data_IF_093911588988
#
_entry.id   IF_093911588988
#
_cell.length_a   1.000
_cell.length_b   1.000
_cell.length_c   1.000
_cell.angle_alpha   90.00
_cell.angle_beta   90.00
_cell.angle_gamma   90.00
#
_symmetry.space_group_name_H-M   'P 1'
#
loop_
_entity.id
_entity.type
_entity.pdbx_description
1 polymer ?
#
# COMPACT_ATOMS: atom_id res chain seq x y z
N UNK A 1 3.04 6.78 -10.50
CA UNK A 1 1.17 6.99 -10.95
C UNK A 1 0.17 6.41 -9.81
N UNK A 2 -0.08 6.92 -8.59
CA UNK A 2 -0.91 6.85 -7.36
C UNK A 2 -2.11 5.94 -8.05
N UNK A 3 -2.81 5.42 -8.32
CA UNK A 3 -3.67 4.82 -8.81
C UNK A 3 -5.09 4.59 -7.94
N UNK A 4 -5.58 6.05 -7.55
CA UNK A 4 -6.60 6.62 -6.95
C UNK A 4 -8.06 5.99 -7.81
N UNK A 5 -8.16 4.31 -7.08
CA UNK A 5 -9.36 4.12 -7.80
C UNK A 5 -10.93 4.80 -7.53
N UNK A 6 -10.95 5.63 -8.12
CA UNK A 6 -12.48 6.04 -8.28
C UNK A 6 -13.62 4.89 -8.43
N UNK A 7 -13.90 4.54 -7.45
CA UNK A 7 -14.92 3.35 -7.56
C UNK A 7 -16.13 3.25 -8.80
N UNK A 8 -16.15 4.36 -10.03
CA UNK A 8 -17.42 4.10 -10.62
C UNK A 8 -16.27 4.26 -12.13
N UNK A 9 -16.14 3.01 -12.97
CA UNK A 9 -15.96 2.67 -13.99
C UNK A 9 -15.53 1.39 -14.40
N UNK A 10 -17.00 0.53 -14.20
CA UNK A 10 -15.88 -0.57 -15.04
C UNK A 10 -17.55 -0.51 -16.16
N UNK A 11 -17.05 -0.20 -17.49
CA UNK A 11 -17.67 -0.76 -18.46
C UNK A 11 -16.57 -1.41 -19.79
N UNK A 12 -17.18 -3.04 -19.59
CA UNK A 12 -16.28 -3.60 -20.40
C UNK A 12 -16.84 -3.24 -21.85
N UNK A 13 -16.38 -2.88 -22.18
CA UNK A 13 -16.39 -3.13 -24.22
C UNK A 13 -15.21 -3.88 -24.96
N UNK A 14 -14.98 -4.88 -25.06
CA UNK A 14 -14.11 -5.51 -26.20
C UNK A 14 -15.06 -5.23 -27.12
N UNK A 15 -15.06 -4.07 -28.22
CA UNK A 15 -15.60 -4.20 -29.77
C UNK A 15 -14.52 -3.79 -30.18
N UNK A 16 -13.63 -4.55 -30.91
CA UNK A 16 -12.60 -4.28 -32.29
C UNK A 16 -14.19 -4.07 -33.27
N UNK A 17 -13.74 -3.06 -33.54
CA UNK A 17 -14.54 -3.35 -35.31
C UNK A 17 -13.67 -1.49 -35.64
N UNK A 18 -12.83 -1.97 -36.68
CA UNK A 18 -12.44 -0.94 -37.58
C UNK A 18 -13.57 -0.26 -38.67
N UNK A 19 -13.02 0.67 -38.64
CA UNK A 19 -13.09 1.61 -39.65
C UNK A 19 -12.70 2.63 -40.49
N UNK A 20 -11.75 2.79 -40.71
CA UNK A 20 -11.53 3.29 -42.47
C UNK A 20 -10.62 5.10 -42.27
N UNK A 21 -9.48 5.08 -43.08
CA UNK A 21 -8.84 4.27 -43.87
C UNK A 21 -7.69 4.95 -44.45
N UNK A 22 -6.46 4.60 -44.57
CA UNK A 22 -5.15 5.53 -45.05
C UNK A 22 -5.36 5.00 -46.41
N UNK A 23 -5.78 6.29 -47.43
CA UNK A 23 -5.53 5.75 -48.81
C UNK A 23 -3.48 6.53 -49.22
N UNK A 24 -3.07 5.17 -49.75
CA UNK A 24 -1.56 5.64 -50.15
C UNK A 24 -2.35 6.34 -51.79
N UNK A 25 -1.96 7.44 -52.44
CA UNK A 25 -2.16 7.74 -53.96
C UNK A 25 -0.46 8.04 -54.16
N UNK A 26 0.25 7.73 -54.61
CA UNK A 26 1.49 8.16 -55.62
C UNK A 26 1.00 8.39 -56.74
N UNK A 27 1.67 9.68 -57.00
CA UNK A 27 1.87 10.47 -58.30
C UNK A 27 2.43 12.05 -57.81
N UNK A 28 3.31 12.32 -58.59
CA UNK A 28 3.98 12.29 -59.33
C UNK A 28 5.23 13.08 -59.00
N UNK A 29 6.66 13.14 -60.28
CA UNK A 29 7.74 14.11 -59.99
C UNK A 29 8.48 15.20 -59.57
N UNK A 30 9.72 14.65 -59.15
CA UNK A 30 11.23 15.53 -60.11
C UNK A 30 11.20 16.88 -59.24
N UNK A 31 12.24 16.96 -58.56
CA UNK A 31 13.30 18.20 -58.50
C UNK A 31 13.00 19.25 -57.50
N UNK A 32 14.19 20.20 -57.26
CA UNK A 32 15.27 19.85 -56.53
C UNK A 32 15.18 19.97 -54.79
N UNK A 33 16.50 19.87 -54.20
CA UNK A 33 16.77 20.07 -53.40
C UNK A 33 17.48 21.31 -52.91
N UNK A 34 16.72 23.13 -51.53
CA UNK A 34 17.73 23.48 -51.75
C UNK A 34 18.34 23.37 -49.89
N UNK A 35 19.45 23.39 -49.84
CA UNK A 35 20.09 23.48 -48.99
C UNK A 35 20.04 24.62 -47.90
N UNK A 36 20.38 23.51 -46.35
CA UNK A 36 20.46 24.20 -45.13
C UNK A 36 20.72 25.38 -44.44
N UNK A 37 19.91 25.81 -43.84
CA UNK A 37 20.32 26.96 -42.95
C UNK A 37 18.80 27.66 -42.93
N UNK A 38 18.01 27.09 -43.53
CA UNK A 38 16.41 28.61 -43.37
C UNK A 38 15.14 27.85 -42.83
N UNK A 39 15.15 26.57 -42.88
CA UNK A 39 14.35 25.67 -41.92
C UNK A 39 14.18 25.75 -40.78
N UNK A 40 15.31 26.33 -39.98
CA UNK A 40 15.16 26.51 -38.65
C UNK A 40 14.79 27.81 -37.88
N UNK A 41 14.34 28.64 -38.81
CA UNK A 41 13.69 29.72 -38.28
C UNK A 41 11.66 29.85 -38.48
N UNK A 42 11.59 29.07 -39.23
CA UNK A 42 9.71 29.02 -39.05
C UNK A 42 9.24 27.82 -38.52
N UNK A 43 10.03 26.73 -37.78
CA UNK A 43 9.43 26.19 -36.60
C UNK A 43 9.08 26.87 -35.16
N UNK A 44 9.88 28.25 -35.03
CA UNK A 44 10.17 28.63 -33.52
C UNK A 44 8.63 29.20 -33.74
N UNK A 45 7.78 29.29 -34.57
CA UNK A 45 6.76 30.61 -33.83
C UNK A 45 5.24 29.91 -34.54
N UNK A 46 5.17 28.24 -34.79
CA UNK A 46 4.29 28.03 -34.61
C UNK A 46 4.00 26.72 -33.66
N UNK A 47 4.55 26.63 -32.54
CA UNK A 47 4.66 25.66 -31.31
C UNK A 47 3.89 26.43 -30.13
N UNK A 48 3.52 27.65 -30.76
CA UNK A 48 3.44 29.08 -29.56
C UNK A 48 1.78 29.28 -29.65
N UNK A 49 0.91 28.31 -30.13
CA UNK A 49 -0.52 28.52 -30.12
C UNK A 49 -1.21 27.42 -29.80
N UNK A 50 -0.77 26.32 -28.95
CA UNK A 50 -1.63 24.93 -28.29
C UNK A 50 -1.37 24.39 -27.11
N UNK A 51 -1.22 25.32 -25.88
CA UNK A 51 -0.38 24.77 -24.93
C UNK A 51 -1.41 25.63 -24.04
N UNK A 52 -2.40 25.87 -24.02
CA UNK A 52 -3.25 26.10 -23.21
C UNK A 52 -3.91 24.91 -22.32
N UNK A 53 -2.97 24.42 -21.10
CA UNK A 53 -3.71 23.31 -20.66
C UNK A 53 -4.57 24.19 -19.50
N UNK A 54 -5.77 23.26 -19.63
CA UNK A 54 -6.86 23.41 -18.70
C UNK A 54 -6.75 23.94 -17.36
N UNK A 55 -6.52 24.65 -16.97
CA UNK A 55 -6.44 25.40 -15.45
C UNK A 55 -7.11 24.61 -14.34
N UNK A 56 -7.01 23.39 -13.95
CA UNK A 56 -7.39 22.43 -12.56
C UNK A 56 -7.42 23.48 -11.38
N UNK A 57 -8.59 23.99 -11.38
CA UNK A 57 -9.06 24.64 -10.15
C UNK A 57 -8.33 23.78 -9.16
N UNK A 58 -7.89 24.82 -8.25
CA UNK A 58 -7.13 23.77 -6.90
C UNK A 58 -8.50 23.46 -5.92
N UNK A 59 -8.01 22.02 -6.02
CA UNK A 59 -9.31 21.24 -5.08
C UNK A 59 -9.02 21.70 -3.73
N UNK A 60 -10.12 22.17 -3.23
CA UNK A 60 -9.87 22.40 -1.82
C UNK A 60 -9.83 21.70 -0.84
N UNK A 61 -8.79 21.16 -0.29
CA UNK A 61 -8.38 20.77 0.71
C UNK A 61 -9.09 20.52 2.13
N UNK A 62 -10.50 19.42 2.75
CA UNK A 62 -10.76 19.95 4.15
C UNK A 62 -9.61 19.96 4.90
N UNK A 63 -9.81 20.76 6.25
CA UNK A 63 -8.97 21.07 7.41
C UNK A 63 -8.74 20.17 8.30
N UNK A 64 -7.21 19.45 8.55
CA UNK A 64 -7.78 18.18 8.81
C UNK A 64 -8.41 18.20 10.68
N UNK A 65 -8.65 19.15 11.01
CA UNK A 65 -9.75 19.19 12.18
C UNK A 65 -11.26 18.58 12.38
N UNK A 66 -11.48 18.83 11.14
CA UNK A 66 -12.75 18.39 11.22
C UNK A 66 -12.90 16.36 10.21
N UNK A 67 -11.75 16.12 10.03
CA UNK A 67 -11.41 15.03 10.08
C UNK A 67 -11.17 13.73 10.73
N UNK A 68 -11.94 13.20 11.35
CA UNK A 68 -11.75 11.42 11.90
C UNK A 68 -11.13 10.40 11.47
N UNK A 69 -10.19 9.96 12.32
CA UNK A 69 -9.48 8.72 11.69
C UNK A 69 -9.91 7.39 12.42
N UNK A 70 -10.48 6.13 12.24
CA UNK A 70 -11.29 5.24 13.06
C UNK A 70 -10.25 3.99 12.85
N UNK A 71 -9.61 3.86 13.97
CA UNK A 71 -8.48 2.06 13.90
C UNK A 71 -9.65 1.08 14.85
N UNK A 72 -10.61 0.51 13.44
CA UNK A 72 -11.54 -0.91 14.30
C UNK A 72 -10.20 -1.88 14.39
N UNK A 73 -10.98 -2.91 15.26
CA UNK A 73 -10.22 -4.05 15.79
C UNK A 73 -10.43 -5.31 14.78
N UNK A 74 -9.08 -5.94 14.43
CA UNK A 74 -9.44 -7.04 13.64
C UNK A 74 -9.70 -8.82 14.28
N UNK A 75 -10.68 -8.39 13.01
CA UNK A 75 -11.47 -9.55 13.36
C UNK A 75 -10.96 -11.34 12.95
N UNK A 76 -9.82 -11.26 12.21
CA UNK A 76 -9.52 -12.47 11.76
C UNK A 76 -9.03 -12.88 12.79
N UNK A 77 -9.36 -14.65 12.82
CA UNK A 77 -8.43 -15.48 13.69
C UNK A 77 -7.07 -15.35 13.21
N UNK A 78 -6.41 -14.99 14.55
CA UNK A 78 -5.14 -15.27 14.93
C UNK A 78 -4.10 -13.64 14.21
N UNK A 79 -5.62 -12.89 14.06
CA UNK A 79 -4.30 -11.77 13.50
C UNK A 79 -4.32 -10.63 14.89
N UNK A 80 -3.51 -10.98 15.25
CA UNK A 80 -3.04 -9.96 16.29
C UNK A 80 -2.20 -8.53 15.91
N UNK A 81 -1.75 -8.13 14.49
CA UNK A 81 -1.41 -6.28 14.21
C UNK A 81 -2.97 -5.28 14.39
N UNK A 82 -2.54 -4.19 14.52
CA UNK A 82 -2.98 -3.10 14.77
C UNK A 82 -2.84 -2.15 13.65
N UNK A 83 -3.52 -1.29 12.90
CA UNK A 83 -3.11 -0.53 11.78
C UNK A 83 -2.32 0.37 12.45
N UNK A 84 -2.32 0.95 13.53
CA UNK A 84 -1.96 2.24 13.98
C UNK A 84 -1.28 1.89 15.57
N UNK A 85 -0.26 2.25 15.89
CA UNK A 85 1.00 2.16 17.14
C UNK A 85 0.44 3.45 18.13
N UNK A 86 0.51 3.05 19.27
CA UNK A 86 0.15 4.42 19.89
C UNK A 86 1.46 5.91 19.63
N UNK A 87 2.34 5.47 19.14
CA UNK A 87 3.49 6.16 18.72
C UNK A 87 2.68 7.09 18.05
N UNK A 88 2.23 6.70 16.57
CA UNK A 88 1.86 7.08 15.38
C UNK A 88 0.77 8.00 15.76
N UNK A 89 -0.15 7.19 16.69
CA UNK A 89 -1.31 8.17 17.02
C UNK A 89 -0.90 9.68 17.85
N UNK A 90 0.02 9.73 18.24
CA UNK A 90 0.34 10.71 18.46
C UNK A 90 0.71 12.00 17.67
N UNK A 91 1.59 11.74 17.02
CA UNK A 91 1.65 12.51 15.62
C UNK A 91 0.74 12.61 14.73
N UNK A 92 -0.25 11.76 14.85
CA UNK A 92 -1.13 12.53 13.90
C UNK A 92 -2.20 13.29 14.90
N UNK A 93 -2.44 12.99 15.98
CA UNK A 93 -3.02 13.70 16.78
C UNK A 93 -2.28 15.25 16.52
N UNK A 94 -1.34 15.45 16.99
CA UNK A 94 -0.18 16.77 16.65
C UNK A 94 -0.36 17.45 15.25
N UNK A 95 -0.97 16.92 14.29
CA UNK A 95 -1.64 17.48 12.94
C UNK A 95 -2.95 17.64 13.00
N UNK A 96 -3.23 17.49 14.07
CA UNK A 96 -5.22 18.53 14.51
C UNK A 96 -6.20 17.18 14.08
N UNK A 97 -5.85 15.27 13.41
CA UNK A 97 -6.83 14.82 13.09
C UNK A 97 -7.54 14.29 14.51
N UNK A 98 -8.58 14.01 14.44
CA UNK A 98 -9.47 13.16 15.76
C UNK A 98 -9.08 11.79 15.46
N UNK A 99 -8.45 10.99 16.80
CA UNK A 99 -8.31 9.38 16.27
C UNK A 99 -9.56 8.52 17.24
N UNK A 100 -10.35 7.68 16.73
CA UNK A 100 -10.86 7.33 17.11
C UNK A 100 -10.53 5.65 17.33
N UNK A 101 -9.87 4.97 18.16
CA UNK A 101 -9.65 3.54 18.44
C UNK A 101 -10.07 2.96 19.17
N UNK A 102 -10.78 0.97 18.47
CA UNK A 102 -12.05 0.60 19.24
C UNK A 102 -11.11 0.12 20.55
N UNK A 103 -12.10 -0.06 21.04
CA UNK A 103 -11.61 -0.52 22.49
C UNK A 103 -10.60 -2.05 21.85
N UNK A 104 -9.69 -2.30 23.07
CA UNK A 104 -9.05 -3.59 22.62
C UNK A 104 -8.17 -3.84 21.25
N UNK A 105 -8.22 -2.94 20.75
CA UNK A 105 -7.75 -3.23 19.46
C UNK A 105 -6.26 -3.61 19.31
N UNK A 106 -5.61 -2.68 20.18
CA UNK A 106 -4.47 -2.80 20.19
C UNK A 106 -3.74 -3.92 21.11
N UNK A 107 -4.94 -5.09 21.73
CA UNK A 107 -4.26 -6.10 22.86
C UNK A 107 -3.68 -7.32 22.08
N UNK A 108 -3.96 -7.97 20.69
CA UNK A 108 -3.10 -8.72 20.31
C UNK A 108 -1.90 -7.87 20.24
N UNK A 109 -1.37 -7.35 19.96
CA UNK A 109 -0.03 -6.24 19.70
C UNK A 109 1.17 -5.56 20.82
N UNK A 110 0.53 -6.24 22.30
CA UNK A 110 0.61 -5.74 23.16
C UNK A 110 0.55 -4.25 23.28
N UNK A 111 -0.50 -3.41 22.64
CA UNK A 111 -1.28 -2.49 23.58
C UNK A 111 -2.29 -2.20 23.79
N UNK A 112 -1.90 -1.41 25.69
CA UNK A 112 -3.37 -1.07 26.23
C UNK A 112 -4.01 -0.09 25.81
N UNK A 113 -5.32 0.12 25.94
CA UNK A 113 -6.06 1.14 26.03
C UNK A 113 -5.71 2.13 26.19
N UNK A 114 -5.45 2.23 27.27
CA UNK A 114 -4.47 3.52 28.19
C UNK A 114 -3.18 4.18 27.71
N UNK A 115 -2.65 3.55 26.88
CA UNK A 115 -1.75 3.80 25.68
C UNK A 115 -2.37 4.75 24.93
N UNK A 116 -2.96 4.42 24.36
CA UNK A 116 -4.45 5.34 23.09
C UNK A 116 -4.57 6.14 23.74
N UNK A 117 -5.23 6.49 24.62
CA UNK A 117 -5.95 7.36 25.47
C UNK A 117 -4.62 8.62 26.01
N UNK A 118 -3.46 8.23 26.46
CA UNK A 118 -2.70 8.53 26.62
C UNK A 118 -1.98 9.91 25.44
N UNK A 119 -1.95 9.08 24.38
CA UNK A 119 -1.72 9.41 22.88
C UNK A 119 -2.61 10.20 22.27
N UNK A 120 -3.79 10.73 22.86
CA UNK A 120 -4.40 11.35 22.56
C UNK A 120 -5.86 10.91 21.45
N UNK A 121 -5.83 9.76 21.82
CA UNK A 121 -6.70 8.86 20.68
C UNK A 121 -7.79 8.79 21.70
N UNK A 122 -9.40 8.73 20.86
CA UNK A 122 -10.80 8.96 22.02
C UNK A 122 -10.78 7.13 21.81
N UNK A 123 -11.05 5.77 22.85
CA UNK A 123 -11.28 5.06 22.79
C UNK A 123 -13.24 4.56 22.63
N UNK A 124 -13.30 4.11 21.60
CA UNK A 124 -14.60 4.11 21.13
C UNK A 124 -15.74 2.54 21.18
N UNK A 125 -16.61 2.77 20.33
CA UNK A 125 -17.12 1.27 20.13
C UNK A 125 -17.05 1.00 18.65
N UNK A 126 -17.34 -0.56 18.32
CA UNK A 126 -16.75 -0.55 16.91
C UNK A 126 -17.61 0.02 16.18
N UNK A 127 -18.92 0.35 15.87
CA UNK A 127 -19.40 1.04 15.46
C UNK A 127 -19.64 2.51 15.15
N UNK A 128 -18.34 3.20 16.42
CA UNK A 128 -18.38 4.35 16.33
C UNK A 128 -16.87 4.61 15.49
N UNK A 129 -16.10 4.02 15.86
CA UNK A 129 -14.99 3.44 14.98
C UNK A 129 -14.69 3.20 13.63
N UNK A 130 -15.79 2.34 12.92
CA UNK A 130 -16.07 2.26 11.13
C UNK A 130 -17.02 3.76 11.04
N UNK A 131 -17.64 4.31 12.00
CA UNK A 131 -18.30 6.04 11.47
C UNK A 131 -17.29 7.08 11.28
N UNK A 132 -15.89 6.54 11.29
CA UNK A 132 -14.81 7.83 11.22
C UNK A 132 -15.11 8.05 9.27
N UNK A 133 -14.34 9.62 9.04
CA UNK A 133 -13.84 9.59 7.73
C UNK A 133 -13.02 9.07 6.83
N UNK A 134 -11.94 8.63 7.90
CA UNK A 134 -10.83 7.72 7.57
C UNK A 134 -10.40 6.37 7.76
N UNK A 135 -11.28 5.38 7.72
CA UNK A 135 -10.95 3.91 8.43
C UNK A 135 -9.68 2.97 8.24
N UNK A 136 -8.88 3.03 8.80
CA UNK A 136 -7.43 2.13 8.69
C UNK A 136 -7.33 1.03 9.28
N UNK A 137 -7.44 -0.33 8.45
CA UNK A 137 -7.25 -1.60 9.02
C UNK A 137 -6.71 -2.04 8.21
N UNK A 138 -5.67 -3.30 8.35
CA UNK A 138 -4.37 -4.54 8.31
C UNK A 138 -5.35 -5.12 6.95
N UNK A 139 -6.43 -5.65 7.48
CA UNK A 139 -7.24 -6.60 6.32
C UNK A 139 -8.30 -5.80 6.11
N UNK A 140 -8.74 -6.62 4.58
CA UNK A 140 -9.91 -6.56 4.19
C UNK A 140 -10.88 -6.85 5.14
N UNK A 141 -11.86 -5.62 4.78
CA UNK A 141 -13.08 -5.14 5.53
C UNK A 141 -14.17 -6.77 5.45
N UNK A 142 -14.82 -6.80 6.41
CA UNK A 142 -16.33 -8.26 5.89
C UNK A 142 -17.23 -7.39 5.72
N UNK A 143 -18.05 -8.30 4.70
CA UNK A 143 -19.26 -7.54 4.27
C UNK A 143 -20.45 -6.79 5.45
N UNK A 144 -20.16 -7.38 6.96
CA UNK A 144 -20.54 -6.68 8.02
C UNK A 144 -19.96 -5.22 8.37
N UNK A 145 -18.49 -5.04 8.39
CA UNK A 145 -18.25 -3.94 8.80
C UNK A 145 -18.28 -2.72 7.68
N UNK A 146 -18.30 -3.42 6.42
CA UNK A 146 -18.77 -2.25 5.00
C UNK A 146 -20.37 -1.69 5.27
N UNK A 147 -21.16 -2.58 5.80
CA UNK A 147 -22.60 -2.21 6.27
C UNK A 147 -22.43 -0.69 6.84
N UNK A 148 -21.83 -0.83 7.93
CA UNK A 148 -21.49 0.65 8.81
C UNK A 148 -20.58 1.52 8.96
N UNK A 149 -19.81 1.45 7.31
CA UNK A 149 -19.58 2.40 6.41
C UNK A 149 -20.55 3.69 6.18
N UNK A 150 -19.76 4.67 6.51
CA UNK A 150 -20.29 6.22 6.38
C UNK A 150 -19.95 6.62 4.80
N UNK A 151 -20.99 6.69 3.74
CA UNK A 151 -21.22 7.13 2.07
C UNK A 151 -19.94 8.21 2.27
N UNK A 152 -19.24 8.15 1.27
CA UNK A 152 -17.95 9.04 0.86
C UNK A 152 -16.76 8.58 1.93
N UNK A 153 -16.77 7.62 2.70
CA UNK A 153 -15.43 7.48 3.42
C UNK A 153 -14.37 7.39 2.72
N UNK A 154 -12.92 6.97 3.54
CA UNK A 154 -11.52 6.81 2.59
C UNK A 154 -11.15 5.56 3.29
N UNK A 155 -11.05 4.51 2.70
CA UNK A 155 -10.81 3.63 3.58
C UNK A 155 -9.35 3.31 3.28
N UNK A 156 -8.09 2.91 4.13
CA UNK A 156 -6.70 2.33 3.80
C UNK A 156 -6.63 0.73 4.49
N UNK A 157 -5.96 -0.20 3.36
CA UNK A 157 -6.01 -1.39 4.04
C UNK A 157 -5.78 -2.79 2.82
N UNK A 158 -5.19 -3.62 3.17
CA UNK A 158 -5.34 -4.43 2.19
C UNK A 158 -6.45 -5.24 1.67
N UNK A 159 -6.78 -5.21 0.35
CA UNK A 159 -7.71 -5.53 -0.84
C UNK A 159 -7.81 -6.55 -1.46
N UNK A 160 -6.18 -6.19 -2.07
CA UNK A 160 -6.06 -7.88 -3.14
C UNK A 160 -7.27 -7.46 -4.41
N UNK A 161 -7.47 -6.34 -4.83
CA UNK A 161 -8.53 -6.24 -5.79
C UNK A 161 -8.55 -7.07 -7.19
N UNK A 162 -7.24 -7.69 -7.65
CA UNK A 162 -7.72 -8.64 -8.25
C UNK A 162 -8.30 -10.03 -8.13
N UNK A 163 -8.10 -10.35 -6.86
CA UNK A 163 -8.91 -11.63 -6.22
C UNK A 163 -10.07 -11.60 -5.64
N UNK A 164 -10.54 -9.89 -5.22
CA UNK A 164 -11.53 -9.82 -4.43
C UNK A 164 -12.83 -9.05 -5.18
N UNK A 165 -12.77 -9.43 -6.30
CA UNK A 165 -13.56 -8.13 -7.11
C UNK A 165 -15.49 -8.32 -6.35
N UNK A 166 -15.87 -9.07 -5.56
CA UNK A 166 -17.10 -8.93 -5.77
C UNK A 166 -17.02 -7.97 -3.77
N UNK A 167 -15.78 -7.84 -3.09
CA UNK A 167 -15.97 -6.68 -2.22
C UNK A 167 -15.50 -5.16 -2.54
N UNK A 168 -14.83 -5.32 -3.77
CA UNK A 168 -14.70 -3.84 -4.68
C UNK A 168 -15.53 -3.62 -5.52
N UNK A 169 -16.74 -4.37 -5.81
CA UNK A 169 -18.07 -3.88 -6.30
C UNK A 169 -19.08 -3.31 -4.81
N UNK A 170 -18.69 -4.27 -3.67
CA UNK A 170 -20.11 -3.48 -2.35
C UNK A 170 -19.19 -1.84 -2.17
N UNK A 171 -17.61 -1.76 -1.79
CA UNK A 171 -17.15 -0.58 -1.54
C UNK A 171 -17.66 0.31 -2.69
N UNK A 172 -17.32 0.05 -4.17
CA UNK A 172 -17.83 1.09 -5.01
C UNK A 172 -19.44 1.63 -5.21
N UNK A 173 -20.69 0.36 -4.39
CA UNK A 173 -22.04 0.69 -4.09
C UNK A 173 -21.86 2.06 -3.12
N UNK A 174 -21.10 1.81 -2.08
CA UNK A 174 -20.93 2.93 -1.06
C UNK A 174 -20.14 3.86 -1.42
N UNK A 175 -19.70 4.41 -2.61
CA UNK A 175 -19.02 5.47 -2.70
C UNK A 175 -17.95 5.81 -1.99
N UNK A 176 -17.31 4.75 -1.30
CA UNK A 176 -16.21 4.84 -0.67
C UNK A 176 -14.85 5.23 -1.57
N UNK A 177 -13.60 5.85 -1.15
CA UNK A 177 -12.46 6.35 -1.81
C UNK A 177 -11.48 5.11 -1.25
N UNK A 178 -10.70 4.39 -1.77
CA UNK A 178 -9.78 2.73 -1.43
C UNK A 178 -9.43 3.08 -2.08
N UNK A 179 -8.04 3.07 -0.91
CA UNK A 179 -6.47 3.30 -0.82
C UNK A 179 -5.88 1.24 -0.73
N UNK A 180 -5.72 0.64 -1.72
CA UNK A 180 -5.25 -0.88 -1.27
C UNK A 180 -3.64 -0.93 -1.51
N UNK A 181 -3.53 -1.01 0.04
CA UNK A 181 -1.57 -1.03 0.04
C UNK A 181 -1.14 -1.73 -0.65
N UNK A 182 -1.39 -3.22 -1.34
CA UNK A 182 -1.04 -4.43 -1.73
C UNK A 182 -0.22 -3.82 -3.43
N UNK A 183 -1.63 -2.63 -3.97
CA UNK A 183 -1.64 -1.91 -5.42
C UNK A 183 -0.30 -0.99 -5.25
N UNK A 184 0.27 -0.92 -4.18
CA UNK A 184 1.28 0.58 -4.19
C UNK A 184 2.64 0.15 -5.20
N UNK A 185 2.62 1.32 -6.22
CA UNK A 185 3.53 0.79 -7.30
C UNK A 185 5.11 1.03 -6.62
N UNK A 186 5.85 0.09 -7.29
CA UNK A 186 7.39 0.04 -6.82
C UNK A 186 8.51 0.82 -7.44
N UNK A 187 7.89 2.14 -6.82
CA UNK A 187 9.01 2.87 -7.45
C UNK A 187 9.73 3.57 -6.32
N UNK A 188 11.06 4.23 -6.62
CA UNK A 188 11.75 4.79 -5.35
C UNK A 188 11.27 5.57 -4.56
N UNK A 189 10.15 6.53 -4.88
CA UNK A 189 9.12 7.45 -4.11
C UNK A 189 8.55 6.55 -3.23
N UNK A 190 7.79 5.51 -3.80
CA UNK A 190 6.69 4.77 -3.07
C UNK A 190 7.15 4.04 -1.94
N UNK A 191 8.78 3.74 -1.90
CA UNK A 191 8.81 2.73 -0.78
C UNK A 191 8.43 2.67 0.61
N UNK A 192 8.79 4.06 0.53
CA UNK A 192 8.20 4.15 2.41
C UNK A 192 6.75 3.59 2.81
N UNK A 193 5.80 3.54 1.85
CA UNK A 193 4.40 3.42 1.84
C UNK A 193 4.91 1.86 1.64
N UNK A 194 5.55 1.04 1.30
CA UNK A 194 5.34 0.09 1.16
C UNK A 194 5.37 -1.52 2.00
N UNK A 195 4.07 -1.30 2.28
CA UNK A 195 3.89 -2.39 3.89
C UNK A 195 3.90 -3.73 3.36
N UNK A 196 4.20 -4.49 1.97
CA UNK A 196 4.35 -5.83 1.44
C UNK A 196 6.17 -6.25 1.77
N UNK A 197 6.45 -5.12 1.62
CA UNK A 197 8.00 -5.10 2.00
C UNK A 197 8.21 -5.26 3.46
N UNK A 198 7.87 -4.17 4.10
CA UNK A 198 7.61 -4.50 6.04
C UNK A 198 7.45 -5.49 6.25
N UNK A 199 6.54 -6.19 5.38
CA UNK A 199 6.03 -7.77 5.88
C UNK A 199 6.54 -8.91 5.64
N UNK A 200 7.20 -8.57 4.71
CA UNK A 200 7.88 -9.61 4.27
C UNK A 200 9.34 -9.57 4.55
N UNK A 201 10.13 -8.47 5.43
CA UNK A 201 11.36 -8.79 6.43
C UNK A 201 11.08 -9.02 7.44
N UNK A 202 9.77 -8.64 8.05
CA UNK A 202 9.64 -9.32 9.38
C UNK A 202 8.93 -10.84 9.44
N UNK A 203 8.35 -11.20 8.34
CA UNK A 203 8.66 -12.70 7.95
C UNK A 203 9.68 -13.43 7.78
N UNK A 204 10.66 -12.78 7.19
CA UNK A 204 11.99 -13.61 6.77
C UNK A 204 12.72 -14.06 8.27
N UNK A 205 12.91 -12.58 9.16
CA UNK A 205 13.29 -12.87 10.31
C UNK A 205 12.47 -13.75 11.47
N UNK A 206 11.37 -13.78 11.01
CA UNK A 206 10.53 -15.14 11.86
C UNK A 206 10.81 -16.54 11.92
N UNK A 207 10.86 -16.23 10.49
CA UNK A 207 10.76 -17.93 9.93
C UNK A 207 12.12 -18.30 10.54
N UNK A 208 13.32 -17.23 10.44
CA UNK A 208 14.89 -18.27 10.81
C UNK A 208 14.41 -18.62 12.69
N UNK A 209 13.59 -17.79 13.62
CA UNK A 209 13.42 -18.00 14.69
C UNK A 209 12.81 -19.10 15.08
N UNK A 210 11.54 -19.45 14.21
CA UNK A 210 10.77 -20.47 14.23
C UNK A 210 11.69 -21.46 13.91
N UNK A 211 12.44 -21.48 13.14
CA UNK A 211 13.25 -22.52 12.50
C UNK A 211 14.38 -23.04 13.71
N UNK A 212 14.88 -21.70 14.35
CA UNK A 212 15.80 -22.55 15.66
C UNK A 212 14.97 -22.88 16.64
N UNK A 213 13.50 -22.43 16.70
CA UNK A 213 12.43 -23.21 17.96
C UNK A 213 12.35 -24.68 17.63
N UNK A 214 12.28 -25.00 16.71
CA UNK A 214 11.90 -26.40 15.83
C UNK A 214 13.22 -26.93 15.88
N UNK A 215 14.35 -26.64 16.02
CA UNK A 215 15.55 -27.68 15.54
C UNK A 215 16.35 -27.69 16.94
N UNK A 216 17.01 -28.56 16.88
CA UNK A 216 17.07 -29.61 18.31
C UNK A 216 18.31 -29.42 18.24
N UNK A 217 18.99 -28.64 17.52
CA UNK A 217 20.94 -28.62 17.79
C UNK A 217 21.35 -27.17 17.68
N UNK A 218 22.36 -26.60 18.05
CA UNK A 218 22.52 -25.41 18.19
C UNK A 218 22.95 -24.84 15.90
N UNK A 219 22.47 -23.56 16.40
CA UNK A 219 22.51 -22.91 15.04
C UNK A 219 23.90 -22.79 14.61
N UNK A 220 25.08 -22.14 16.15
CA UNK A 220 26.41 -22.02 15.85
C UNK A 220 27.11 -23.20 16.43
N UNK A 221 27.97 -23.30 15.77
CA UNK A 221 29.53 -24.40 16.08
C UNK A 221 30.00 -23.85 17.15
N UNK A 222 29.94 -24.91 18.32
CA UNK A 222 30.47 -24.81 19.75
C UNK A 222 31.86 -25.92 19.56
N UNK A 223 32.90 -25.24 19.69
CA UNK A 223 33.89 -26.29 20.60
C UNK A 223 33.62 -26.46 21.81
N UNK A 224 33.57 -27.30 22.22
CA UNK A 224 33.21 -27.48 24.23
C UNK A 224 34.42 -28.97 24.75
N UNK A 225 34.44 -29.20 25.74
CA UNK A 225 34.90 -29.93 26.49
C UNK A 225 34.36 -31.47 26.04
N UNK A 226 32.66 -31.81 25.57
CA UNK A 226 32.53 -32.19 25.43
C UNK A 226 32.36 -32.96 24.03
N UNK A 227 32.91 -32.32 23.33
CA UNK A 227 33.41 -32.36 21.85
C UNK A 227 32.69 -30.80 20.66
N UNK A 228 33.03 -31.42 19.42
CA UNK A 228 32.73 -30.03 18.63
C UNK A 228 31.12 -30.29 17.70
N UNK A 229 30.40 -29.49 18.78
CA UNK A 229 29.42 -29.40 17.64
C UNK A 229 29.37 -28.32 16.00
N UNK A 230 29.30 -29.01 15.03
CA UNK A 230 29.26 -28.62 13.52
C UNK A 230 27.97 -27.19 13.92
N UNK A 231 28.16 -26.36 13.35
CA UNK A 231 27.75 -25.01 12.38
C UNK A 231 26.63 -25.86 11.90
N UNK A 232 24.92 -25.30 11.69
CA UNK A 232 23.94 -25.11 11.56
C UNK A 232 23.98 -25.00 9.48
N UNK A 233 23.73 -25.99 8.80
CA UNK A 233 23.59 -25.36 7.10
C UNK A 233 21.93 -25.23 6.99
N UNK A 234 22.09 -24.09 6.41
CA UNK A 234 20.49 -23.35 6.19
C UNK A 234 20.45 -22.64 4.69
N UNK A 235 19.85 -23.24 3.81
CA UNK A 235 19.39 -23.10 2.47
C UNK A 235 18.33 -21.68 1.96
N UNK A 236 18.38 -20.72 2.21
CA UNK A 236 17.19 -19.71 1.77
C UNK A 236 17.04 -20.09 0.12
N UNK A 237 15.90 -20.53 -0.23
CA UNK A 237 14.87 -20.46 -1.57
C UNK A 237 14.47 -18.91 -2.31
N UNK A 238 14.97 -18.49 -2.75
CA UNK A 238 14.54 -16.98 -3.36
C UNK A 238 15.23 -15.67 -2.62
N UNK A 239 15.41 -14.78 -3.25
CA UNK A 239 16.30 -14.06 -3.06
C UNK A 239 14.96 -12.47 -3.24
N UNK A 240 13.83 -12.61 -2.25
CA UNK A 240 13.49 -11.25 -2.24
C UNK A 240 13.62 -11.03 -0.88
N UNK A 241 12.92 -9.69 -0.60
CA UNK A 241 12.93 -9.23 0.58
C UNK A 241 13.08 -9.85 1.93
N UNK A 242 11.99 -10.91 2.08
CA UNK A 242 11.66 -11.48 2.86
C UNK A 242 13.12 -13.25 2.93
N UNK A 243 13.80 -13.39 1.64
CA UNK A 243 14.82 -14.06 1.27
C UNK A 243 16.02 -13.28 2.38
N UNK A 244 16.48 -12.00 1.72
CA UNK A 244 17.21 -11.54 2.70
C UNK A 244 17.50 -11.30 4.27
N UNK A 245 16.14 -10.91 4.31
CA UNK A 245 16.26 -10.71 5.56
C UNK A 245 16.19 -12.05 6.37
N UNK A 246 16.02 -13.36 6.10
CA UNK A 246 16.15 -14.53 6.45
C UNK A 246 17.71 -14.88 6.41
N UNK A 247 18.41 -14.72 5.25
CA UNK A 247 19.58 -14.83 5.13
C UNK A 247 20.64 -13.91 5.98
N UNK A 248 20.32 -12.85 6.49
CA UNK A 248 20.95 -12.13 7.28
C UNK A 248 20.76 -12.67 8.95
N UNK A 249 19.31 -12.70 9.23
CA UNK A 249 19.02 -13.78 10.13
C UNK A 249 19.70 -14.92 10.83
N UNK A 250 19.65 -15.74 9.52
CA UNK A 250 20.46 -16.83 9.73
C UNK A 250 22.06 -16.76 9.94
N UNK A 251 22.56 -15.67 9.19
CA UNK A 251 23.99 -15.60 8.81
C UNK A 251 24.41 -14.82 10.40
N UNK A 252 23.66 -13.61 11.05
CA UNK A 252 23.75 -12.93 12.47
C UNK A 252 24.12 -14.30 13.63
N UNK A 253 22.90 -15.46 13.53
CA UNK A 253 23.10 -16.51 14.54
C UNK A 253 23.74 -17.73 14.31
N UNK A 254 24.50 -17.96 13.21
CA UNK A 254 25.22 -18.58 13.33
C UNK A 254 26.81 -18.83 13.54
N UNK A 255 27.33 -17.11 12.45
CA UNK A 255 28.65 -16.19 12.99
C UNK A 255 28.61 -15.99 14.19
N UNK A 256 29.01 -17.02 15.48
CA UNK A 256 29.62 -16.15 16.47
C UNK A 256 30.81 -17.29 16.44
#
# INVERSE_FOLDING_TARGET
>A
MVSVVRAQQVLFKTKRFNNISWICRRTASTTPTPTTTEAARQVGQKVAADAAAPTKKPIAGAPYKTLSIGVPKETFLNEKRVALTPTVVSALVKKGFTLNVEENAGAGSSFHNEEYQNAGAKIVSRNAAYASNIILKVRQPNNEDISVFQDKSTLISFIYPAQNKPLVEQLAKKKATVFAMDCIPRISRAQVFDALSSMANISGYKAVIEAANSFGRFFTGKITAAGKSPPAKILVIGGGVAGLSAIGTARNMVLI
#
